data_IF_956324646219
#
_entry.id   IF_956324646219
#
_cell.length_a   1.000
_cell.length_b   1.000
_cell.length_c   1.000
_cell.angle_alpha   90.00
_cell.angle_beta   90.00
_cell.angle_gamma   90.00
#
_symmetry.space_group_name_H-M   'P 1'
#
loop_
_entity.id
_entity.type
_entity.pdbx_description
1 polymer ?
#
# COMPACT_ATOMS: atom_id res chain seq x y z
N UNK A 1 -28.93 -3.99 3.39
CA UNK A 1 -28.13 -3.08 4.09
C UNK A 1 -27.50 -3.16 2.39
N UNK A 2 -27.36 -1.53 2.18
CA UNK A 2 -26.56 -0.73 1.34
C UNK A 2 -25.18 -0.82 1.28
N UNK A 3 -24.35 -1.35 0.09
CA UNK A 3 -22.74 -1.35 0.11
C UNK A 3 -22.12 -1.00 0.30
N UNK A 4 -21.21 -0.90 0.90
CA UNK A 4 -19.92 -0.13 1.53
C UNK A 4 -19.09 0.28 0.31
N UNK A 5 -18.75 1.29 0.42
CA UNK A 5 -17.85 2.04 -1.20
C UNK A 5 -16.92 0.65 -1.79
N UNK A 6 -16.24 0.09 -0.84
CA UNK A 6 -14.68 -1.10 -1.55
C UNK A 6 -15.72 -2.13 -2.09
N UNK A 7 -16.61 -2.25 -1.94
CA UNK A 7 -17.78 -3.35 -2.62
C UNK A 7 -18.47 -3.14 -4.34
N UNK A 8 -17.96 -1.44 -4.45
CA UNK A 8 -18.53 -0.90 -5.43
C UNK A 8 -17.45 -0.93 -6.81
N UNK A 9 -16.65 -1.20 -6.57
CA UNK A 9 -15.17 -1.18 -7.24
C UNK A 9 -15.52 -2.23 -7.96
N UNK A 10 -14.32 -2.29 -9.44
CA UNK A 10 -15.00 -3.51 -10.63
C UNK A 10 -13.46 -4.18 -10.11
N UNK A 11 -13.77 -5.03 -9.31
CA UNK A 11 -12.78 -6.43 -8.91
C UNK A 11 -12.19 -7.09 -10.09
N UNK A 12 -12.62 -6.99 -11.03
CA UNK A 12 -12.69 -7.94 -12.29
C UNK A 12 -11.73 -7.38 -13.00
N UNK A 13 -11.16 -5.87 -13.13
CA UNK A 13 -10.99 -4.90 -14.29
C UNK A 13 -10.09 -4.17 -13.19
N UNK A 14 -10.01 -4.33 -11.85
CA UNK A 14 -8.85 -3.53 -10.98
C UNK A 14 -7.15 -4.32 -11.63
N UNK A 15 -6.18 -2.93 -11.68
CA UNK A 15 -5.14 -3.49 -12.05
C UNK A 15 -4.27 -3.07 -11.11
N UNK A 16 -2.62 -3.02 -10.79
CA UNK A 16 -2.10 -3.24 -10.07
C UNK A 16 -1.63 -1.49 -10.12
N UNK A 17 -1.72 -0.60 -8.93
CA UNK A 17 -1.84 0.92 -8.88
C UNK A 17 -2.23 1.37 -7.39
N UNK A 18 -2.15 2.04 -7.18
CA UNK A 18 -2.29 3.36 -6.53
C UNK A 18 -3.64 4.16 -6.96
N UNK A 19 -4.03 4.18 -5.67
CA UNK A 19 -5.94 4.55 -5.96
C UNK A 19 -6.10 5.55 -4.87
N UNK A 20 -6.95 6.81 -5.07
CA UNK A 20 -7.80 7.08 -4.15
C UNK A 20 -8.77 6.27 -3.62
N UNK A 21 -8.71 6.15 -2.45
CA UNK A 21 -10.17 5.11 -2.07
C UNK A 21 -11.28 5.42 -1.67
N UNK A 22 -10.91 6.84 -0.69
CA UNK A 22 -11.89 7.86 -0.55
C UNK A 22 -11.17 9.26 0.18
N UNK A 23 -11.81 9.74 0.01
CA UNK A 23 -11.68 10.84 1.34
C UNK A 23 -12.80 11.37 2.58
N UNK A 24 -12.03 11.47 3.60
CA UNK A 24 -13.10 11.79 4.70
C UNK A 24 -12.71 13.32 5.22
N UNK A 25 -13.73 13.71 5.42
CA UNK A 25 -13.91 15.28 6.03
C UNK A 25 -13.36 15.54 7.82
N UNK A 26 -12.72 15.41 8.50
CA UNK A 26 -12.62 15.87 9.87
C UNK A 26 -12.78 17.12 10.01
N UNK A 27 -13.46 18.05 10.61
CA UNK A 27 -13.90 19.37 10.46
C UNK A 27 -13.48 20.29 9.45
N UNK A 28 -12.28 21.02 9.48
CA UNK A 28 -11.50 21.57 8.30
C UNK A 28 -10.48 20.50 7.67
N UNK A 29 -10.06 19.71 8.17
CA UNK A 29 -9.03 18.67 7.74
C UNK A 29 -9.58 18.11 6.86
N UNK A 30 -8.77 17.45 5.70
CA UNK A 30 -9.38 16.59 5.12
C UNK A 30 -8.04 15.00 5.40
N UNK A 31 -8.50 14.00 5.05
CA UNK A 31 -7.96 12.45 5.18
C UNK A 31 -8.31 12.00 4.10
N UNK A 32 -6.93 11.59 3.19
CA UNK A 32 -7.13 10.39 1.80
C UNK A 32 -6.39 9.60 2.56
N UNK A 33 -7.48 8.56 2.06
CA UNK A 33 -6.94 6.23 2.41
C UNK A 33 -7.00 6.43 0.63
N UNK A 34 -5.51 5.69 0.76
CA UNK A 34 -4.86 5.27 -0.58
C UNK A 34 -5.35 3.68 -0.48
N UNK A 35 -5.69 3.10 -1.39
CA UNK A 35 -5.74 1.45 -2.01
C UNK A 35 -4.10 1.35 -2.89
N UNK A 36 -3.19 1.03 -1.97
CA UNK A 36 -2.10 0.43 -2.91
C UNK A 36 -1.60 -1.00 -3.35
N UNK A 37 -2.62 -0.63 -4.59
CA UNK A 37 -2.85 -2.20 -4.80
C UNK A 37 -1.26 -3.16 -5.56
N UNK A 38 -1.18 -4.39 -5.04
CA UNK A 38 0.12 -4.73 -5.88
C UNK A 38 -0.25 -6.11 -6.12
N UNK A 39 -1.20 -6.64 -6.45
CA UNK A 39 -1.70 -7.70 -6.65
C UNK A 39 -3.27 -7.49 -7.54
N UNK A 40 -3.39 -8.35 -8.77
CA UNK A 40 -4.34 -7.97 -9.67
C UNK A 40 -5.51 -8.65 -9.11
N UNK A 41 -6.51 -8.42 -8.56
CA UNK A 41 -7.25 -9.35 -7.78
C UNK A 41 -7.63 -10.35 -8.45
N UNK A 42 -8.24 -11.81 -7.72
CA UNK A 42 -8.69 -13.13 -8.39
C UNK A 42 -7.80 -13.35 -9.75
N UNK A 43 -6.92 -12.66 -10.49
CA UNK A 43 -6.11 -12.93 -11.54
C UNK A 43 -4.53 -13.26 -11.38
N UNK A 44 -4.37 -13.07 -10.44
CA UNK A 44 -2.62 -14.03 -9.69
C UNK A 44 -3.28 -14.16 -8.17
N UNK A 45 -1.84 -14.65 -8.00
CA UNK A 45 -1.83 -15.00 -6.72
C UNK A 45 -1.64 -13.99 -5.53
N UNK A 46 -1.88 -14.26 -4.86
CA UNK A 46 -2.17 -13.07 -3.41
C UNK A 46 -1.00 -12.99 -3.12
N UNK A 47 -0.32 -12.23 -2.26
CA UNK A 47 1.07 -11.69 -1.73
C UNK A 47 0.70 -13.35 -0.15
N UNK A 48 2.18 -13.69 0.06
CA UNK A 48 2.80 -14.66 1.18
C UNK A 48 2.48 -13.50 2.47
N UNK A 49 1.71 -13.99 3.07
CA UNK A 49 1.23 -13.77 4.11
C UNK A 49 2.59 -12.79 5.25
N UNK A 50 3.45 -13.85 5.29
CA UNK A 50 5.00 -13.27 5.87
C UNK A 50 5.90 -12.02 5.02
N UNK A 51 5.63 -12.44 3.74
CA UNK A 51 6.04 -10.70 3.03
C UNK A 51 4.85 -9.56 3.38
N UNK A 52 3.89 -10.18 3.45
CA UNK A 52 3.51 -8.86 3.39
C UNK A 52 3.27 -8.10 4.89
N UNK A 53 3.61 -8.80 5.99
CA UNK A 53 3.28 -8.78 6.86
C UNK A 53 5.06 -7.59 7.18
N UNK A 54 6.28 -8.39 6.63
CA UNK A 54 7.59 -7.74 6.64
C UNK A 54 7.10 -6.36 5.57
N UNK A 55 6.98 -6.76 4.65
CA UNK A 55 6.50 -5.05 3.91
C UNK A 55 5.80 -4.01 4.70
N UNK A 56 5.09 -4.53 5.62
CA UNK A 56 3.88 -3.90 6.71
C UNK A 56 5.44 -2.86 7.62
N UNK A 57 5.80 -3.98 8.14
CA UNK A 57 6.96 -3.15 8.95
C UNK A 57 8.08 -1.98 8.11
N UNK A 58 8.32 -2.60 7.41
CA UNK A 58 9.60 -1.95 6.41
C UNK A 58 9.14 -0.65 6.20
N UNK A 59 7.79 -0.71 5.31
CA UNK A 59 7.62 0.58 4.05
C UNK A 59 6.82 1.86 6.06
N UNK A 60 6.07 1.19 6.66
CA UNK A 60 5.85 1.81 8.18
C UNK A 60 6.90 2.56 8.23
N UNK A 61 8.32 2.10 8.89
CA UNK A 61 9.08 2.53 8.96
C UNK A 61 10.22 3.79 8.36
N UNK A 62 9.84 3.47 7.24
CA UNK A 62 10.67 4.17 6.15
C UNK A 62 9.29 5.67 5.92
N UNK A 63 7.97 5.35 6.21
CA UNK A 63 7.18 6.43 5.44
C UNK A 63 7.03 7.22 7.17
N UNK A 64 7.58 6.70 8.32
CA UNK A 64 7.46 7.76 9.51
C UNK A 64 8.56 7.88 9.53
N UNK A 65 9.55 8.40 8.64
CA UNK A 65 11.28 8.73 8.74
C UNK A 65 11.03 9.47 7.64
N UNK A 66 10.21 9.70 6.43
CA UNK A 66 10.56 10.45 5.56
C UNK A 66 10.60 11.95 5.95
N UNK A 67 11.57 12.27 5.06
CA UNK A 67 11.64 13.93 5.31
C UNK A 67 10.16 14.80 5.01
N UNK A 68 9.68 14.35 4.05
CA UNK A 68 8.77 15.04 3.67
C UNK A 68 7.10 15.50 4.24
N UNK A 69 6.84 13.56 4.36
CA UNK A 69 5.66 13.28 4.19
C UNK A 69 5.51 12.41 5.88
N UNK A 70 6.31 12.51 6.91
CA UNK A 70 6.24 12.00 8.18
C UNK A 70 5.03 12.27 8.88
N UNK A 71 4.89 13.61 8.56
CA UNK A 71 3.92 14.65 9.74
C UNK A 71 2.37 14.51 9.08
N UNK A 72 2.54 13.92 8.08
CA UNK A 72 1.30 13.38 7.08
C UNK A 72 0.61 11.77 7.24
N UNK A 73 1.57 10.93 7.63
CA UNK A 73 1.47 9.68 7.86
C UNK A 73 0.23 9.89 9.15
N UNK A 74 -0.81 8.77 9.11
CA UNK A 74 -1.67 8.27 9.79
C UNK A 74 -1.94 6.97 9.84
N UNK A 75 -1.94 6.43 8.85
CA UNK A 75 -2.12 4.95 9.24
C UNK A 75 -1.59 4.12 7.96
N UNK A 76 -0.10 2.97 8.26
CA UNK A 76 0.08 2.51 6.63
C UNK A 76 -0.37 0.68 7.50
N UNK A 77 -1.47 -0.08 6.73
CA UNK A 77 -0.94 -1.60 7.28
C UNK A 77 -2.14 -2.76 5.66
N UNK A 78 -2.02 -3.42 5.76
CA UNK A 78 -1.76 -4.74 4.67
C UNK A 78 -3.55 -4.60 4.61
N UNK A 79 -3.56 -5.19 3.26
CA UNK A 79 -5.64 -5.57 2.97
C UNK A 79 -5.76 -6.63 3.93
N UNK A 80 -7.07 -7.09 4.24
CA UNK A 80 -7.38 -8.13 4.45
C UNK A 80 -7.29 -9.43 3.31
N UNK A 81 -7.31 -8.92 2.30
CA UNK A 81 -7.27 -10.18 1.16
C UNK A 81 -6.31 -9.85 0.46
N UNK A 82 -5.39 -9.87 0.96
CA UNK A 82 -3.55 -10.04 1.24
C UNK A 82 -2.92 -9.48 -0.60
N UNK A 83 -3.95 -8.39 -1.10
CA UNK A 83 -3.44 -8.17 -2.49
C UNK A 83 -2.95 -6.68 -2.13
N UNK A 84 -2.50 -5.79 -1.42
CA UNK A 84 -1.60 -4.87 -1.10
C UNK A 84 -1.92 -4.11 0.00
N UNK A 85 -1.73 -2.65 0.60
CA UNK A 85 -1.66 -1.98 1.75
C UNK A 85 -2.94 -0.94 1.21
N UNK A 86 -3.24 -0.48 2.77
CA UNK A 86 -3.81 1.12 2.66
C UNK A 86 -2.64 1.80 3.03
N UNK A 87 -2.71 3.49 2.66
CA UNK A 87 -2.08 4.09 3.25
C UNK A 87 -3.09 5.62 3.54
N UNK A 88 -2.65 6.10 4.39
CA UNK A 88 -3.75 7.25 4.98
C UNK A 88 -2.64 8.20 5.35
N UNK A 89 -2.97 9.42 4.67
CA UNK A 89 -2.63 10.53 4.89
C UNK A 89 -3.45 11.58 4.94
N UNK A 90 -2.99 13.00 5.75
CA UNK A 90 -3.66 13.96 5.66
C UNK A 90 -3.49 14.48 4.50
N UNK A 91 -4.39 15.41 3.85
CA UNK A 91 -5.02 16.02 2.91
C UNK A 91 -5.72 15.56 1.88
N UNK A 92 -5.98 16.94 1.45
CA UNK A 92 -6.56 16.31 -0.29
C UNK A 92 -6.02 15.98 -1.14
N UNK A 93 -5.55 14.57 -1.37
CA UNK A 93 -5.03 14.15 -2.33
C UNK A 93 -4.84 13.38 -3.24
N UNK A 94 -4.64 13.84 -4.65
CA UNK A 94 -4.86 12.58 -5.67
C UNK A 94 -3.33 11.04 -5.64
N UNK A 95 -3.91 10.52 -6.32
CA UNK A 95 -2.94 9.26 -7.11
C UNK A 95 -1.80 9.74 -7.12
N UNK A 96 -1.97 10.63 -8.41
CA UNK A 96 -0.37 11.15 -9.20
C UNK A 96 0.49 11.73 -8.00
N UNK A 97 0.07 12.46 -6.98
CA UNK A 97 1.01 13.42 -5.85
C UNK A 97 1.62 12.09 -5.24
N UNK A 98 1.42 10.89 -4.66
CA UNK A 98 2.06 9.91 -3.80
C UNK A 98 2.64 9.07 -4.55
N UNK A 99 2.76 9.04 -5.69
CA UNK A 99 4.14 7.95 -6.91
C UNK A 99 5.28 8.12 -6.58
N UNK A 100 5.77 8.75 -6.09
CA UNK A 100 7.21 9.22 -6.06
C UNK A 100 7.56 8.45 -4.54
N UNK A 101 6.56 9.07 -3.50
CA UNK A 101 6.48 8.17 -2.34
C UNK A 101 6.48 6.88 -2.27
N UNK A 102 5.44 6.42 -2.94
CA UNK A 102 5.69 5.07 -3.00
C UNK A 102 6.56 4.44 -3.80
N UNK A 103 7.39 5.07 -5.13
CA UNK A 103 8.48 4.43 -5.63
C UNK A 103 9.80 4.43 -4.64
N UNK A 104 10.15 5.36 -3.60
CA UNK A 104 11.18 5.40 -2.75
C UNK A 104 10.68 4.59 -1.99
N UNK A 105 9.50 4.13 -1.34
CA UNK A 105 9.29 3.13 -0.28
C UNK A 105 9.38 1.73 -0.68
N UNK A 106 9.17 1.90 -1.73
CA UNK A 106 9.36 0.13 -1.98
C UNK A 106 10.37 -0.03 -2.46
N UNK A 107 10.92 0.90 -3.36
CA UNK A 107 12.51 0.52 -3.49
C UNK A 107 13.40 0.18 -2.02
N UNK A 108 13.04 0.82 -1.06
CA UNK A 108 13.43 0.59 -0.08
C UNK A 108 13.21 -0.65 0.57
N UNK A 109 12.45 -1.09 0.17
CA UNK A 109 11.77 -2.44 0.99
C UNK A 109 12.50 -3.16 0.14
N UNK A 110 12.51 -3.31 -1.20
CA UNK A 110 13.41 -4.27 -2.30
C UNK A 110 14.74 -4.21 -1.85
N UNK A 111 15.72 -2.84 -1.46
CA UNK A 111 17.28 -2.51 -1.34
C UNK A 111 17.28 -3.18 0.23
N UNK A 112 16.15 -3.61 0.73
CA UNK A 112 16.61 -3.26 2.62
C UNK A 112 17.32 -4.74 3.26
N UNK A 113 18.23 -5.04 3.82
CA UNK A 113 19.19 -5.52 4.42
C UNK A 113 19.45 -5.39 5.68
N UNK A 114 19.68 -6.50 6.78
CA UNK A 114 19.56 -6.54 8.30
C UNK A 114 18.10 -6.98 8.76
N UNK A 115 18.28 -6.57 10.12
CA UNK A 115 16.99 -6.61 10.86
C UNK A 115 16.10 -5.90 10.68
N UNK A 116 14.95 -6.98 10.53
CA UNK A 116 13.85 -5.91 10.63
C UNK A 116 12.86 -5.24 11.87
N UNK A 117 13.03 -4.33 11.09
CA UNK A 117 12.32 -3.30 12.77
C UNK A 117 11.41 -3.61 13.47
N UNK A 118 11.19 -3.80 14.34
CA UNK A 118 10.04 -4.25 15.42
C UNK A 118 9.92 -5.43 15.39
N UNK A 119 10.41 -6.30 14.81
CA UNK A 119 10.27 -7.85 14.85
C UNK A 119 11.08 -8.87 15.70
N UNK A 120 10.48 -8.11 16.60
CA UNK A 120 10.74 -8.43 18.08
C UNK A 120 9.58 -8.99 18.73
N UNK A 121 9.70 -10.11 20.03
CA UNK A 121 8.27 -10.41 20.73
C UNK A 121 7.99 -9.49 22.14
N UNK A 122 8.55 -8.36 22.26
CA UNK A 122 8.17 -7.03 23.04
C UNK A 122 7.36 -5.95 22.22
N UNK A 123 8.17 -5.82 20.47
CA UNK A 123 6.88 -5.01 19.89
C UNK A 123 6.41 -5.83 18.66
N UNK A 124 6.15 -6.81 18.25
CA UNK A 124 5.03 -7.37 17.50
C UNK A 124 4.76 -8.32 18.11
N UNK A 125 2.95 -8.49 17.98
CA UNK A 125 1.97 -9.55 18.09
C UNK A 125 2.58 -10.91 17.17
N UNK A 126 3.30 -10.82 16.27
CA UNK A 126 3.86 -12.07 15.83
C UNK A 126 5.04 -12.02 14.89
N UNK A 127 6.27 -11.87 15.80
CA UNK A 127 7.45 -11.45 15.37
C UNK A 127 8.04 -11.92 15.01
N UNK A 128 7.56 -13.70 14.21
CA UNK A 128 8.45 -14.67 13.75
C UNK A 128 7.57 -14.62 12.24
N UNK A 129 6.61 -14.12 11.97
CA UNK A 129 5.58 -14.30 10.78
C UNK A 129 6.39 -13.02 9.87
N UNK A 130 7.36 -13.53 9.54
CA UNK A 130 8.09 -12.67 8.27
C UNK A 130 8.93 -13.28 7.33
N UNK A 131 8.98 -12.45 5.97
CA UNK A 131 9.92 -13.19 4.96
C UNK A 131 10.91 -11.97 4.01
N UNK A 132 11.60 -11.70 4.64
CA UNK A 132 11.89 -10.56 3.83
C UNK A 132 12.56 -10.85 2.50
N UNK A 133 12.93 -12.01 2.18
CA UNK A 133 13.44 -12.18 0.81
C UNK A 133 12.38 -12.00 -0.11
N UNK A 134 11.08 -12.15 0.21
CA UNK A 134 9.62 -12.57 -0.64
C UNK A 134 8.99 -11.06 -0.52
N UNK A 135 9.53 -10.49 0.81
CA UNK A 135 8.89 -8.77 0.94
C UNK A 135 9.83 -8.10 -0.51
N UNK A 136 11.48 -8.57 -0.45
CA UNK A 136 12.27 -7.76 -1.42
C UNK A 136 12.06 -7.80 -2.93
N UNK A 137 11.62 -9.37 -2.66
CA UNK A 137 10.91 -9.73 -4.39
C UNK A 137 9.81 -8.95 -5.32
N UNK A 138 8.40 -9.25 -4.09
CA UNK A 138 6.96 -8.55 -4.23
C UNK A 138 7.24 -6.99 -3.94
N UNK A 139 8.38 -6.55 -3.56
CA UNK A 139 8.59 -4.66 -3.75
C UNK A 139 9.25 -4.89 -4.95
N UNK A 140 10.57 -5.20 -5.53
CA UNK A 140 11.14 -4.79 -6.85
C UNK A 140 10.03 -5.03 -7.91
N UNK A 141 8.89 -6.11 -8.03
CA UNK A 141 8.65 -6.33 -9.07
C UNK A 141 7.45 -4.97 -8.82
N UNK A 142 6.86 -4.77 -7.98
CA UNK A 142 5.84 -3.73 -7.77
C UNK A 142 6.47 -2.13 -8.78
N UNK A 143 7.42 -2.22 -8.32
CA UNK A 143 8.22 -0.81 -8.49
C UNK A 143 9.15 -1.04 -10.10
N UNK A 144 9.25 -2.16 -10.61
CA UNK A 144 10.04 -2.32 -11.88
C UNK A 144 8.60 -2.40 -13.07
N UNK A 145 7.64 -2.92 -12.72
CA UNK A 145 6.04 -3.33 -13.04
C UNK A 145 5.28 -2.41 -13.25
N UNK A 146 5.08 -1.79 -12.38
CA UNK A 146 4.07 -0.63 -11.67
C UNK A 146 4.56 0.94 -11.84
N UNK A 147 4.87 0.93 -10.91
CA UNK A 147 5.22 2.38 -10.20
C UNK A 147 6.63 3.04 -11.03
N UNK A 148 7.03 2.78 -11.76
CA UNK A 148 8.34 2.74 -12.89
C UNK A 148 7.18 3.21 -14.21
N UNK A 149 5.92 2.51 -14.60
CA UNK A 149 5.10 2.41 -15.78
C UNK A 149 4.36 2.95 -15.60
N UNK A 150 3.90 3.20 -14.54
CA UNK A 150 2.47 3.54 -14.12
C UNK A 150 1.79 4.63 -15.52
N UNK A 151 0.41 4.13 -15.60
CA UNK A 151 -0.26 5.08 -16.52
C UNK A 151 -1.50 5.62 -15.82
N UNK A 152 -2.52 6.03 -16.45
CA UNK A 152 -3.94 6.44 -16.01
C UNK A 152 -4.85 5.27 -15.27
N UNK A 153 -4.86 4.46 -15.70
CA UNK A 153 -5.34 3.38 -15.51
C UNK A 153 -4.87 2.59 -14.22
N UNK A 154 -3.83 2.52 -13.63
CA UNK A 154 -2.91 2.23 -12.41
C UNK A 154 -3.01 2.97 -11.14
N UNK A 155 -4.10 4.41 -11.92
CA UNK A 155 -4.04 5.96 -10.54
C UNK A 155 -5.46 5.96 -10.52
N UNK A 156 -6.71 5.40 -11.61
CA UNK A 156 -8.00 5.47 -11.40
C UNK A 156 -8.76 4.29 -11.39
N UNK A 157 -9.68 4.35 -10.38
CA UNK A 157 -10.13 3.03 -9.71
C UNK A 157 -11.22 2.95 -11.56
N UNK A 158 -11.34 1.42 -11.87
CA UNK A 158 -12.42 1.38 -12.83
C UNK A 158 -13.48 1.25 -11.89
N UNK A 159 -14.46 1.99 -12.32
CA UNK A 159 -16.20 1.48 -11.87
C UNK A 159 -16.62 0.78 -12.66
N UNK A 160 -17.62 0.24 -12.22
CA UNK A 160 -18.95 -0.77 -12.57
C UNK A 160 -19.67 0.43 -13.63
N UNK A 161 -19.77 -0.40 -15.18
CA UNK A 161 -20.56 0.14 -15.33
C UNK A 161 -22.01 -0.56 -15.00
N UNK A 162 -23.53 0.49 -15.11
CA UNK A 162 -24.38 0.11 -14.54
C UNK A 162 -25.18 -1.00 -15.33
#
# INVERSE_FOLDING_TARGET
MDKIPSFTIDHDRLLRGIYVSRQDFIGNEVVTTFDIRMKEPNREPALHIGALHTIEHLAATYLRNDSEWKERVVYWGPMGCLTGNYLILKGNLNSAEIVDLMRRTFEFVASFEGEIPGAAPKDCGNYLLHDLPMARWESRKFVDEVLNKNTEDNLIYPFREE
#
